data_IF_904351267395
#
_entry.id   IF_904351267395
#
_cell.length_a   1.000
_cell.length_b   1.000
_cell.length_c   1.000
_cell.angle_alpha   90.00
_cell.angle_beta   90.00
_cell.angle_gamma   90.00
#
_symmetry.space_group_name_H-M   'P 1'
#
loop_
_entity.id
_entity.type
_entity.pdbx_description
1 polymer ?
#
# COMPACT_ATOMS: atom_id res chain seq x y z
N UNK A 1 28.88 93.77 -14.36
CA UNK A 1 28.34 93.64 -15.86
C UNK A 1 28.15 91.92 -15.86
N UNK A 2 27.07 91.54 -16.54
CA UNK A 2 26.69 90.27 -17.32
C UNK A 2 27.18 89.27 -16.49
N UNK A 3 26.02 87.86 -16.60
CA UNK A 3 24.97 88.12 -16.88
C UNK A 3 23.88 86.52 -16.42
N UNK A 4 23.11 86.79 -16.05
CA UNK A 4 22.22 85.81 -15.50
C UNK A 4 22.53 84.39 -16.76
N UNK A 5 21.13 83.43 -16.56
CA UNK A 5 20.19 82.90 -15.21
C UNK A 5 19.59 81.36 -15.96
N UNK A 6 19.10 80.37 -15.14
CA UNK A 6 18.36 80.40 -14.08
C UNK A 6 17.18 79.13 -13.71
N UNK A 7 17.45 78.51 -12.65
CA UNK A 7 16.06 77.18 -12.34
C UNK A 7 16.00 75.91 -12.47
N UNK A 8 15.69 75.18 -11.31
CA UNK A 8 14.26 75.48 -10.53
C UNK A 8 14.36 74.22 -9.65
N UNK A 9 13.57 74.21 -8.44
CA UNK A 9 14.12 73.54 -7.22
C UNK A 9 12.78 72.86 -7.10
N UNK A 10 13.16 71.33 -6.15
CA UNK A 10 12.05 70.79 -5.33
C UNK A 10 13.07 69.50 -5.19
N UNK A 11 13.49 69.08 -4.08
CA UNK A 11 13.13 68.85 -2.88
C UNK A 11 12.15 67.67 -2.19
N UNK A 12 12.22 66.90 -1.09
CA UNK A 12 11.97 65.89 -0.61
C UNK A 12 12.83 64.02 -1.22
N UNK A 13 13.37 62.96 -0.19
CA UNK A 13 12.53 63.43 1.50
C UNK A 13 13.58 62.61 2.74
N UNK A 14 13.49 63.02 3.55
CA UNK A 14 13.57 62.04 4.99
C UNK A 14 14.30 60.84 4.99
N UNK A 15 15.94 60.65 6.01
CA UNK A 15 16.10 59.46 6.39
C UNK A 15 15.23 59.86 7.81
N UNK A 16 14.88 58.18 8.26
CA UNK A 16 14.25 57.95 9.69
C UNK A 16 15.20 56.37 9.85
N UNK A 17 15.70 56.43 10.90
CA UNK A 17 16.70 54.92 11.00
C UNK A 17 16.02 54.57 12.74
N UNK A 18 15.46 53.72 12.60
CA UNK A 18 14.27 53.38 13.80
C UNK A 18 15.16 51.81 14.39
N UNK A 19 15.43 51.63 15.17
CA UNK A 19 16.57 50.24 15.72
C UNK A 19 15.87 49.87 16.43
N UNK A 20 15.36 49.19 17.32
CA UNK A 20 14.70 48.36 18.49
C UNK A 20 13.91 47.08 17.85
N UNK A 21 14.47 46.18 17.29
CA UNK A 21 13.80 44.95 16.86
C UNK A 21 13.97 43.87 18.48
N UNK A 22 12.63 43.35 19.35
CA UNK A 22 13.01 41.80 19.99
C UNK A 22 12.11 41.12 19.18
N UNK A 23 11.97 40.54 17.85
CA UNK A 23 11.07 39.46 17.74
C UNK A 23 11.00 38.28 18.53
N UNK A 24 10.36 37.10 18.86
CA UNK A 24 10.28 36.34 19.57
C UNK A 24 11.75 35.04 19.04
N UNK A 25 11.96 34.40 20.13
CA UNK A 25 12.82 32.94 20.09
C UNK A 25 11.72 31.99 19.39
N UNK A 26 11.47 31.63 18.46
CA UNK A 26 11.05 30.33 17.31
C UNK A 26 11.02 29.90 16.33
N UNK A 27 12.53 29.77 15.76
CA UNK A 27 12.90 28.28 15.61
C UNK A 27 14.37 28.17 14.88
N UNK A 28 15.21 27.87 16.16
CA UNK A 28 16.36 27.42 16.20
C UNK A 28 16.45 24.97 15.63
N UNK A 29 15.37 25.42 15.37
CA UNK A 29 15.31 24.18 14.80
C UNK A 29 16.01 23.47 14.46
N UNK A 30 16.71 22.90 14.00
CA UNK A 30 18.28 22.59 13.26
C UNK A 30 17.71 22.11 12.31
N UNK A 31 18.62 23.14 11.13
CA UNK A 31 18.84 22.73 9.80
C UNK A 31 19.22 20.84 9.82
N UNK A 32 19.80 20.14 10.68
CA UNK A 32 19.79 19.28 10.76
C UNK A 32 18.80 18.27 11.03
N UNK A 33 17.77 18.82 11.90
CA UNK A 33 16.79 17.75 12.29
C UNK A 33 15.69 17.74 11.16
N UNK A 34 16.16 18.82 10.19
CA UNK A 34 15.42 18.35 9.16
C UNK A 34 15.61 17.50 8.14
N UNK A 35 16.85 17.60 7.63
CA UNK A 35 17.86 16.67 6.98
C UNK A 35 17.89 15.09 7.70
N UNK A 36 17.54 14.94 8.82
CA UNK A 36 17.53 13.60 9.76
C UNK A 36 16.12 12.72 9.49
N UNK A 37 15.40 13.75 9.61
CA UNK A 37 14.02 13.52 9.27
C UNK A 37 13.61 13.16 7.89
N UNK A 38 14.00 14.06 6.86
CA UNK A 38 13.99 13.91 5.11
C UNK A 38 15.04 12.69 5.02
N UNK A 39 15.73 12.44 4.96
CA UNK A 39 17.18 11.34 5.10
C UNK A 39 16.29 9.96 5.43
N UNK A 40 15.62 9.86 7.05
CA UNK A 40 14.84 8.57 7.67
C UNK A 40 13.60 8.23 6.54
N UNK A 41 13.02 9.23 6.04
CA UNK A 41 11.71 9.36 5.79
C UNK A 41 12.07 8.78 3.91
N UNK A 42 12.98 9.41 3.49
CA UNK A 42 13.59 8.55 2.16
C UNK A 42 13.97 6.93 1.97
N UNK A 43 14.87 6.67 2.87
CA UNK A 43 15.98 5.76 3.97
C UNK A 43 14.42 4.73 3.83
N UNK A 44 13.16 5.04 4.32
CA UNK A 44 12.23 4.24 5.10
C UNK A 44 11.11 3.91 3.88
N UNK A 45 11.18 5.13 3.02
CA UNK A 45 10.40 4.47 1.75
C UNK A 45 11.13 4.03 0.74
N UNK A 46 12.78 3.88 0.66
CA UNK A 46 13.44 2.46 -0.28
C UNK A 46 13.51 1.59 0.29
N UNK A 47 13.48 1.59 1.83
CA UNK A 47 13.31 0.00 2.10
C UNK A 47 12.16 -0.50 2.07
N UNK A 48 10.92 0.68 2.25
CA UNK A 48 9.98 0.16 2.46
C UNK A 48 9.02 -0.32 0.68
N UNK A 49 9.53 0.27 -0.72
CA UNK A 49 9.58 -0.14 -1.93
C UNK A 49 10.24 -1.24 -1.91
N UNK A 50 11.50 -1.44 -1.37
CA UNK A 50 12.83 -2.66 -1.67
C UNK A 50 11.58 -4.09 -0.73
N UNK A 51 10.95 -3.92 0.10
CA UNK A 51 10.49 -4.52 0.95
C UNK A 51 8.31 -5.03 0.60
N UNK A 52 8.21 -3.78 -0.96
CA UNK A 52 6.71 -4.08 -0.99
C UNK A 52 6.93 -4.60 -2.52
N UNK A 53 8.28 -4.10 -3.04
CA UNK A 53 8.10 -4.36 -4.82
C UNK A 53 9.58 -5.67 -5.00
N UNK A 54 9.75 -6.40 -4.10
CA UNK A 54 10.31 -7.43 -4.54
C UNK A 54 9.24 -8.56 -4.22
N UNK A 55 7.84 -8.43 -4.90
CA UNK A 55 7.01 -9.71 -5.05
C UNK A 55 8.31 -10.34 -6.38
N UNK A 56 9.03 -10.81 -5.70
CA UNK A 56 9.55 -12.45 -6.83
C UNK A 56 8.11 -12.68 -7.56
N UNK A 57 7.81 -12.17 -8.63
CA UNK A 57 7.18 -13.37 -9.67
C UNK A 57 7.81 -15.07 -10.10
N UNK A 58 8.57 -15.81 -8.84
CA UNK A 58 8.65 -16.89 -8.91
C UNK A 58 7.70 -17.70 -9.42
N UNK A 59 8.12 -18.36 -10.88
CA UNK A 59 7.16 -19.01 -11.35
C UNK A 59 6.48 -20.13 -10.34
N UNK A 60 5.46 -20.00 -9.65
CA UNK A 60 4.98 -20.98 -8.38
C UNK A 60 4.40 -20.42 -7.58
N UNK A 61 4.36 -18.41 -7.35
CA UNK A 61 3.64 -18.13 -6.41
C UNK A 61 2.13 -17.97 -6.47
N UNK A 62 1.11 -18.55 -5.76
CA UNK A 62 0.10 -18.58 -5.59
C UNK A 62 -0.58 -17.38 -4.99
N UNK A 63 -1.44 -17.02 -5.95
CA UNK A 63 -2.45 -15.28 -6.23
C UNK A 63 -3.75 -16.18 -5.91
N UNK A 64 -4.88 -15.97 -4.67
CA UNK A 64 -5.98 -16.32 -4.28
C UNK A 64 -6.94 -14.89 -5.21
N UNK A 65 -7.46 -15.33 -6.15
CA UNK A 65 -8.16 -14.03 -6.55
C UNK A 65 -9.81 -13.83 -5.81
N UNK A 66 -9.90 -15.17 -5.76
CA UNK A 66 -11.60 -15.86 -4.61
C UNK A 66 -11.42 -17.21 -4.85
N UNK A 67 -12.30 -17.23 -3.53
CA UNK A 67 -12.72 -18.40 -3.19
C UNK A 67 -14.01 -18.62 -2.10
N UNK A 68 -14.96 -19.17 -2.65
CA UNK A 68 -16.18 -19.61 -2.04
C UNK A 68 -16.38 -21.09 -1.87
N UNK A 69 -17.24 -21.19 -0.28
CA UNK A 69 -17.48 -22.34 0.02
C UNK A 69 -19.19 -22.30 0.31
N UNK A 70 -19.92 -23.25 -0.47
CA UNK A 70 -21.36 -23.52 -0.17
C UNK A 70 -22.04 -24.28 -1.14
N UNK A 71 -22.82 -23.54 -1.86
CA UNK A 71 -23.88 -24.15 -2.69
C UNK A 71 -24.40 -22.63 -3.62
N UNK A 72 -24.87 -22.86 -4.68
CA UNK A 72 -25.58 -21.46 -5.18
C UNK A 72 -26.16 -20.39 -4.52
N UNK A 73 -27.12 -20.52 -3.63
CA UNK A 73 -27.48 -19.54 -2.96
C UNK A 73 -27.40 -19.39 -1.57
N UNK A 74 -26.03 -20.15 -1.29
CA UNK A 74 -25.82 -20.25 0.07
C UNK A 74 -24.46 -20.26 0.11
N UNK A 75 -23.52 -19.52 0.41
CA UNK A 75 -21.95 -19.87 0.19
C UNK A 75 -21.48 -18.61 1.43
N UNK A 76 -19.87 -18.79 1.68
CA UNK A 76 -19.25 -17.58 2.28
C UNK A 76 -18.02 -17.54 1.48
N UNK A 77 -17.46 -16.55 1.84
CA UNK A 77 -16.24 -16.11 1.14
C UNK A 77 -15.17 -16.66 2.07
N UNK A 78 -14.33 -17.64 1.40
CA UNK A 78 -13.39 -18.57 2.34
C UNK A 78 -11.51 -17.65 1.72
N UNK A 79 -11.99 -16.86 0.95
CA UNK A 79 -10.41 -16.46 0.52
C UNK A 79 -9.28 -16.19 1.77
N UNK A 80 -9.49 -15.55 2.99
CA UNK A 80 -8.51 -15.49 3.47
C UNK A 80 -7.94 -16.61 4.24
N UNK A 81 -9.07 -17.62 4.73
CA UNK A 81 -8.32 -19.02 5.44
C UNK A 81 -7.67 -19.88 4.37
N UNK A 82 -8.72 -19.57 2.92
CA UNK A 82 -7.63 -20.33 2.04
C UNK A 82 -5.66 -19.73 1.99
N UNK A 83 -5.91 -18.35 2.01
CA UNK A 83 -4.88 -17.60 2.09
C UNK A 83 -3.99 -18.44 2.82
N UNK A 84 -4.36 -18.17 4.16
CA UNK A 84 -3.87 -18.75 5.24
C UNK A 84 -3.55 -20.52 5.29
N UNK A 85 -4.33 -20.83 4.86
CA UNK A 85 -3.64 -22.55 4.30
C UNK A 85 -2.75 -23.07 3.55
N UNK A 86 -2.98 -21.99 2.73
CA UNK A 86 -1.60 -21.77 1.39
C UNK A 86 -0.45 -21.91 2.05
N UNK A 87 -0.15 -20.87 2.43
CA UNK A 87 1.26 -20.02 3.31
C UNK A 87 2.27 -19.59 2.35
N UNK A 88 3.04 -20.33 2.58
CA UNK A 88 4.38 -20.18 1.22
C UNK A 88 4.39 -21.30 0.83
N UNK A 89 3.88 -22.41 0.77
CA UNK A 89 3.63 -23.98 0.11
C UNK A 89 4.00 -23.98 -1.36
N UNK A 90 4.59 -24.44 -2.62
CA UNK A 90 3.74 -24.62 -3.71
C UNK A 90 3.11 -24.75 -4.46
N UNK A 91 2.83 -26.19 -3.54
CA UNK A 91 2.11 -27.19 -4.30
C UNK A 91 0.83 -27.60 -3.03
N UNK A 92 -0.01 -26.19 -2.39
CA UNK A 92 -0.63 -26.38 -1.15
C UNK A 92 -1.86 -27.82 -1.31
N UNK A 93 -2.35 -28.34 -0.56
CA UNK A 93 -3.14 -29.27 -0.57
C UNK A 93 -4.43 -28.38 0.59
N UNK A 94 -5.82 -28.03 -0.21
CA UNK A 94 -6.98 -27.44 0.74
C UNK A 94 -8.14 -28.60 1.05
N UNK A 95 -8.26 -28.70 2.23
CA UNK A 95 -9.68 -29.68 2.34
C UNK A 95 -10.66 -28.75 2.41
N UNK A 96 -11.84 -29.22 1.63
CA UNK A 96 -13.06 -28.45 2.03
C UNK A 96 -13.92 -28.96 2.84
N UNK A 97 -14.60 -28.14 3.69
CA UNK A 97 -15.10 -28.21 4.94
C UNK A 97 -15.43 -27.15 5.74
N UNK A 98 -16.10 -27.28 6.93
CA UNK A 98 -17.14 -26.16 7.98
C UNK A 98 -15.65 -25.54 8.44
N UNK A 99 -14.07 -25.99 8.34
CA UNK A 99 -13.24 -24.95 9.04
C UNK A 99 -13.14 -23.69 8.26
N UNK A 100 -13.14 -23.45 6.87
CA UNK A 100 -13.26 -22.71 5.86
C UNK A 100 -13.92 -21.90 6.69
N UNK A 101 -14.83 -20.81 6.39
CA UNK A 101 -15.83 -19.68 6.85
C UNK A 101 -17.34 -20.32 7.42
N UNK A 102 -17.46 -21.53 8.58
CA UNK A 102 -18.37 -21.98 9.03
C UNK A 102 -19.19 -23.11 8.23
N UNK A 103 -20.45 -23.02 8.94
CA UNK A 103 -21.34 -23.77 7.57
C UNK A 103 -22.32 -22.97 6.86
N UNK A 104 -22.77 -22.02 5.97
CA UNK A 104 -23.67 -21.85 5.11
C UNK A 104 -24.59 -21.71 4.61
N UNK A 105 -24.80 -23.61 4.40
CA UNK A 105 -25.26 -24.26 4.02
C UNK A 105 -26.19 -26.16 4.55
N UNK A 106 -26.90 -25.58 5.73
CA UNK A 106 -26.62 -26.79 6.65
C UNK A 106 -27.88 -27.58 6.13
N UNK A 107 -27.25 -28.92 5.74
CA UNK A 107 -28.09 -29.97 5.32
C UNK A 107 -27.89 -30.53 3.54
N UNK A 108 -26.93 -29.32 3.48
CA UNK A 108 -26.68 -29.23 1.55
C UNK A 108 -25.02 -30.15 1.82
N UNK A 109 -24.32 -30.78 0.70
CA UNK A 109 -23.09 -30.70 0.65
C UNK A 109 -22.77 -29.81 -0.44
N UNK A 110 -21.94 -29.12 0.41
CA UNK A 110 -20.96 -27.72 -0.43
C UNK A 110 -20.36 -28.08 -1.21
N UNK A 111 -19.34 -27.10 -1.87
CA UNK A 111 -18.44 -27.10 -2.77
C UNK A 111 -17.31 -25.82 -2.54
N UNK A 112 -16.01 -26.30 -2.33
CA UNK A 112 -15.06 -25.25 -2.65
C UNK A 112 -15.05 -24.75 -3.91
N UNK A 113 -14.95 -23.90 -4.41
CA UNK A 113 -13.97 -23.25 -5.59
C UNK A 113 -13.16 -22.03 -5.39
N UNK A 114 -12.09 -22.35 -5.86
CA UNK A 114 -10.91 -21.17 -5.69
C UNK A 114 -10.68 -20.88 -7.24
N UNK A 115 -10.44 -19.87 -7.48
CA UNK A 115 -10.02 -19.32 -8.71
C UNK A 115 -8.88 -18.55 -7.93
N UNK A 116 -8.11 -18.44 -9.12
CA UNK A 116 -6.36 -18.62 -8.33
C UNK A 116 -5.50 -18.08 -9.76
N UNK A 117 -4.26 -17.22 -9.56
CA UNK A 117 -3.33 -17.35 -10.45
C UNK A 117 -2.03 -17.84 -10.22
N UNK A 118 -0.85 -18.08 -10.69
CA UNK A 118 0.74 -18.22 -10.66
C UNK A 118 1.35 -16.97 -11.19
N UNK A 119 1.90 -15.98 -10.13
CA UNK A 119 2.26 -14.94 -10.76
C UNK A 119 1.42 -14.10 -11.48
N UNK A 120 1.88 -13.68 -13.05
CA UNK A 120 1.32 -12.83 -13.86
C UNK A 120 0.09 -14.14 -14.97
N UNK A 121 0.67 -15.26 -14.55
CA UNK A 121 -0.39 -15.78 -15.28
C UNK A 121 -1.83 -15.93 -15.38
N UNK A 122 -2.67 -16.47 -16.64
CA UNK A 122 -4.21 -16.38 -16.40
C UNK A 122 -4.66 -17.15 -15.28
N UNK A 123 -6.18 -16.42 -14.96
CA UNK A 123 -6.45 -17.31 -14.30
C UNK A 123 -7.36 -18.80 -14.61
N UNK A 124 -6.79 -19.46 -13.13
CA UNK A 124 -7.55 -20.88 -13.11
C UNK A 124 -8.37 -21.19 -12.10
N UNK A 125 -9.66 -22.35 -12.15
CA UNK A 125 -10.27 -22.85 -10.93
C UNK A 125 -9.97 -23.92 -11.03
N UNK A 126 -10.10 -24.08 -9.31
CA UNK A 126 -9.89 -25.25 -8.52
C UNK A 126 -11.18 -25.69 -8.13
N UNK A 127 -12.27 -27.14 -7.43
CA UNK A 127 -13.09 -27.53 -7.19
C UNK A 127 -12.82 -28.50 -6.14
N UNK A 128 -13.49 -28.80 -4.75
CA UNK A 128 -13.33 -29.92 -4.67
C UNK A 128 -15.10 -29.57 -3.76
N UNK A 129 -15.41 -30.86 -3.50
CA UNK A 129 -16.73 -30.70 -2.71
C UNK A 129 -16.38 -31.66 -1.34
N UNK A 130 -17.57 -31.16 -0.80
CA UNK A 130 -17.23 -31.13 1.38
C UNK A 130 -16.34 -32.53 1.34
N UNK A 131 -16.04 -32.92 2.02
CA UNK A 131 -14.96 -33.87 3.01
C UNK A 131 -13.98 -33.96 1.77
N UNK A 132 -13.48 -34.04 0.68
CA UNK A 132 -12.67 -33.87 -0.35
C UNK A 132 -11.90 -32.68 -0.20
N UNK A 133 -10.02 -33.22 -1.12
CA UNK A 133 -8.89 -32.38 -1.03
C UNK A 133 -8.85 -31.59 -2.81
N UNK A 134 -8.48 -30.38 -2.74
CA UNK A 134 -7.30 -29.77 -3.91
C UNK A 134 -6.33 -29.50 -3.75
N UNK A 135 -5.38 -29.53 -4.28
CA UNK A 135 -4.07 -29.24 -4.76
C UNK A 135 -4.08 -27.93 -5.71
N UNK A 136 -3.32 -27.34 -5.01
CA UNK A 136 -3.55 -26.13 -5.88
C UNK A 136 -2.12 -25.90 -6.38
N UNK A 137 -1.38 -25.94 -7.99
CA UNK A 137 -0.13 -26.23 -8.42
C UNK A 137 -0.11 -24.31 -9.70
N UNK A 138 1.00 -24.84 -10.00
CA UNK A 138 1.33 -24.15 -11.15
C UNK A 138 2.05 -24.68 -12.41
N UNK A 139 1.29 -25.55 -12.89
CA UNK A 139 2.09 -26.56 -14.06
C UNK A 139 1.63 -25.59 -15.45
#
# INVERSE_FOLDING_TARGET
>A
MNTQFAGKRLMCALAFIGLGVVSGAASAQSQEYRRGYDQGYRDGMAAAQSRGGQEYGGRGRIHIAEALYGVRDASCDAREAVRQMIGRYPNPTITAGNQLCGDPARGARKRLTVTYRCGDSALMRAQADEGDSITLNCQ
#
